data_IF_982182867650
#
_entry.id   IF_982182867650
#
_cell.length_a   1.000
_cell.length_b   1.000
_cell.length_c   1.000
_cell.angle_alpha   90.00
_cell.angle_beta   90.00
_cell.angle_gamma   90.00
#
_symmetry.space_group_name_H-M   'P 1'
#
loop_
_entity.id
_entity.type
_entity.pdbx_description
1 polymer ?
#
# COMPACT_ATOMS: atom_id res chain seq x y z
N UNK A 1 1.27 36.56 -15.17
CA UNK A 1 -0.08 36.44 -15.44
C UNK A 1 -0.47 37.85 -15.93
N UNK A 2 -0.41 37.93 -17.76
CA UNK A 2 -1.16 38.56 -18.40
C UNK A 2 -2.54 39.26 -17.77
N UNK A 3 -2.65 40.61 -17.47
CA UNK A 3 -3.53 41.69 -17.06
C UNK A 3 -4.40 41.87 -18.64
N UNK A 4 -6.04 41.42 -18.62
CA UNK A 4 -6.49 41.52 -20.00
C UNK A 4 -7.67 42.69 -19.78
N UNK A 5 -7.75 43.57 -20.29
CA UNK A 5 -8.74 44.10 -20.45
C UNK A 5 -9.69 44.17 -21.73
N UNK A 6 -11.03 44.00 -21.34
CA UNK A 6 -12.28 44.03 -22.09
C UNK A 6 -13.12 45.23 -22.09
N UNK A 7 -13.99 45.34 -23.26
CA UNK A 7 -14.82 46.39 -23.34
C UNK A 7 -16.40 45.06 -23.66
N UNK A 8 -16.86 45.58 -22.73
CA UNK A 8 -18.10 44.48 -22.53
C UNK A 8 -19.14 45.70 -22.42
N UNK A 9 -20.48 44.97 -23.09
CA UNK A 9 -21.82 45.41 -23.40
C UNK A 9 -23.00 44.61 -22.47
N UNK A 10 -23.30 44.58 -21.59
CA UNK A 10 -24.80 43.91 -21.19
C UNK A 10 -26.28 44.62 -21.33
N UNK A 11 -27.05 43.63 -21.41
CA UNK A 11 -27.26 42.68 -21.70
C UNK A 11 -27.03 42.32 -23.43
N UNK A 12 -26.80 43.17 -24.33
CA UNK A 12 -27.03 42.97 -25.50
C UNK A 12 -25.11 43.11 -25.75
N UNK A 13 -24.63 41.95 -26.00
CA UNK A 13 -23.12 42.02 -26.78
C UNK A 13 -22.52 42.88 -28.18
N UNK A 14 -21.72 43.41 -28.14
CA UNK A 14 -20.98 44.16 -28.96
C UNK A 14 -20.59 43.32 -30.58
N UNK A 15 -21.95 44.28 -31.06
CA UNK A 15 -21.21 43.29 -32.99
C UNK A 15 -20.06 43.81 -33.71
N UNK A 16 -19.84 42.70 -34.39
CA UNK A 16 -18.21 43.08 -35.37
C UNK A 16 -18.24 43.96 -35.70
N UNK A 17 -19.37 43.81 -37.15
CA UNK A 17 -19.54 45.06 -37.43
C UNK A 17 -20.05 46.89 -36.93
N UNK A 18 -20.91 46.66 -35.59
CA UNK A 18 -20.65 48.33 -34.94
C UNK A 18 -19.24 48.19 -34.42
N UNK A 19 -18.64 47.76 -33.81
CA UNK A 19 -16.84 47.42 -33.56
C UNK A 19 -16.33 48.32 -34.76
N UNK A 20 -15.82 47.44 -35.40
CA UNK A 20 -15.46 48.23 -36.59
C UNK A 20 -16.02 49.38 -37.43
N UNK A 21 -17.08 49.65 -37.41
CA UNK A 21 -18.16 51.14 -37.45
C UNK A 21 -17.44 52.10 -36.44
N UNK A 22 -17.28 51.68 -35.41
CA UNK A 22 -16.78 52.48 -34.58
C UNK A 22 -15.41 53.04 -33.95
N UNK A 23 -14.98 52.27 -34.70
CA UNK A 23 -13.16 52.38 -34.72
C UNK A 23 -12.86 52.92 -36.07
N UNK A 24 -13.61 53.23 -37.06
CA UNK A 24 -13.32 54.12 -38.36
C UNK A 24 -13.62 55.11 -38.07
N UNK A 25 -14.57 56.06 -36.65
CA UNK A 25 -14.72 56.91 -36.42
C UNK A 25 -13.76 57.75 -35.63
N UNK A 26 -13.04 56.78 -34.91
CA UNK A 26 -11.90 57.54 -34.41
C UNK A 26 -10.58 57.49 -34.90
N UNK A 27 -9.94 59.07 -34.46
CA UNK A 27 -9.11 58.83 -35.29
C UNK A 27 -7.31 58.27 -34.66
N UNK A 28 -7.67 57.75 -33.55
CA UNK A 28 -6.88 57.30 -32.95
C UNK A 28 -6.67 55.24 -32.97
N UNK A 29 -7.82 54.96 -33.64
CA UNK A 29 -7.79 53.54 -34.05
C UNK A 29 -7.60 53.30 -35.55
N UNK A 30 -7.15 52.73 -35.95
CA UNK A 30 -6.61 51.78 -37.53
C UNK A 30 -7.38 50.77 -37.87
N UNK A 31 -8.26 50.41 -39.00
CA UNK A 31 -8.62 48.75 -39.65
C UNK A 31 -8.35 48.76 -40.58
N UNK A 32 -7.58 47.96 -40.60
CA UNK A 32 -7.50 47.06 -41.33
C UNK A 32 -8.07 46.61 -42.28
N UNK A 33 -8.21 46.28 -43.87
CA UNK A 33 -8.73 45.23 -45.12
C UNK A 33 -9.55 43.85 -44.60
N UNK A 34 -8.98 43.77 -43.73
CA UNK A 34 -9.00 42.14 -42.86
C UNK A 34 -10.13 42.34 -41.53
N UNK A 35 -10.52 43.90 -41.37
CA UNK A 35 -10.98 43.90 -40.06
C UNK A 35 -10.63 44.25 -38.91
N UNK A 36 -9.17 43.56 -38.90
CA UNK A 36 -8.24 43.87 -37.47
C UNK A 36 -8.50 45.57 -37.72
N UNK A 37 -8.04 45.46 -36.08
CA UNK A 37 -8.37 47.10 -35.49
C UNK A 37 -6.63 47.27 -34.23
N UNK A 38 -6.31 48.37 -34.56
CA UNK A 38 -5.42 48.51 -33.83
C UNK A 38 -5.09 50.22 -33.30
N UNK A 39 -4.91 50.03 -32.19
CA UNK A 39 -4.60 51.64 -31.15
C UNK A 39 -3.11 51.90 -31.82
N UNK A 40 -3.78 53.37 -32.24
CA UNK A 40 -2.19 53.63 -32.92
C UNK A 40 -1.70 54.82 -31.73
N UNK A 41 -0.52 54.36 -30.96
CA UNK A 41 0.16 54.96 -30.64
C UNK A 41 1.89 55.85 -30.37
N UNK A 42 2.01 57.04 -29.50
CA UNK A 42 2.85 57.50 -29.99
C UNK A 42 4.57 57.04 -30.36
N UNK A 43 4.94 57.66 -31.54
CA UNK A 43 6.25 56.90 -31.74
C UNK A 43 6.31 55.90 -33.27
N UNK A 44 4.76 55.57 -33.27
CA UNK A 44 4.53 54.96 -34.87
C UNK A 44 3.98 53.18 -34.20
N UNK A 45 3.98 52.88 -32.97
CA UNK A 45 3.92 52.34 -32.45
C UNK A 45 1.92 51.75 -32.53
N UNK A 46 2.08 50.42 -32.60
CA UNK A 46 0.37 49.69 -32.53
C UNK A 46 -0.01 48.83 -31.65
N UNK A 47 -1.29 48.98 -31.02
CA UNK A 47 -1.47 47.45 -30.50
C UNK A 47 -2.65 47.21 -30.45
N UNK A 48 -2.45 45.61 -30.41
CA UNK A 48 -4.33 45.42 -31.52
C UNK A 48 -4.88 45.22 -30.53
N UNK A 49 -6.39 45.40 -30.92
CA UNK A 49 -7.72 45.31 -30.67
C UNK A 49 -8.34 43.85 -31.14
N UNK A 50 -8.58 42.75 -29.77
CA UNK A 50 -9.09 41.54 -30.86
C UNK A 50 -10.81 41.73 -30.42
N UNK A 51 -11.43 40.88 -31.25
CA UNK A 51 -13.43 40.78 -31.12
C UNK A 51 -13.29 39.76 -31.01
N UNK A 52 -13.90 39.06 -29.82
CA UNK A 52 -14.52 37.59 -29.98
C UNK A 52 -15.57 37.45 -29.11
N UNK A 53 -16.55 36.81 -29.35
CA UNK A 53 -17.56 36.68 -28.62
C UNK A 53 -18.59 38.11 -27.81
N UNK A 54 -18.67 39.20 -28.88
CA UNK A 54 -18.92 40.19 -28.56
C UNK A 54 -18.59 41.22 -27.36
N UNK A 55 -17.14 40.72 -27.06
CA UNK A 55 -16.45 41.38 -26.31
C UNK A 55 -15.31 41.40 -26.66
N UNK A 56 -14.82 42.94 -26.94
CA UNK A 56 -13.12 43.38 -27.34
C UNK A 56 -12.13 43.58 -26.31
N UNK A 57 -11.24 43.23 -26.65
CA UNK A 57 -9.73 42.80 -25.65
C UNK A 57 -8.25 43.52 -26.17
N UNK A 58 -7.68 43.69 -25.17
CA UNK A 58 -6.42 43.80 -25.31
C UNK A 58 -5.33 43.14 -23.95
N UNK A 59 -4.30 42.76 -24.49
CA UNK A 59 -3.65 42.09 -23.41
C UNK A 59 -2.40 43.40 -23.17
N UNK A 60 -2.30 43.86 -21.57
CA UNK A 60 -1.68 44.18 -21.26
C UNK A 60 -1.42 45.81 -21.69
N UNK A 61 -2.49 46.59 -21.82
CA UNK A 61 -2.39 47.90 -22.24
C UNK A 61 -1.71 48.76 -21.59
N UNK A 62 -1.04 49.29 -22.17
CA UNK A 62 -0.37 50.69 -21.70
C UNK A 62 -1.90 51.83 -21.19
N UNK A 63 -1.20 52.83 -20.48
CA UNK A 63 -2.86 54.01 -20.16
C UNK A 63 -3.00 54.50 -21.37
N UNK A 64 -1.99 54.73 -22.68
CA UNK A 64 -2.36 55.84 -23.76
C UNK A 64 -3.52 54.71 -24.31
N UNK A 65 -3.40 53.65 -24.22
CA UNK A 65 -4.42 51.86 -25.30
C UNK A 65 -5.33 52.34 -24.17
N UNK A 66 -5.31 52.35 -22.75
CA UNK A 66 -6.36 52.37 -21.99
C UNK A 66 -7.21 53.63 -21.95
N UNK A 67 -6.62 54.68 -22.16
CA UNK A 67 -7.60 55.95 -22.43
C UNK A 67 -8.33 55.98 -23.75
N UNK A 68 -7.68 55.22 -24.78
CA UNK A 68 -8.38 54.84 -26.14
C UNK A 68 -9.92 54.12 -25.90
N UNK A 69 -9.39 52.82 -25.21
CA UNK A 69 -10.37 51.92 -25.22
C UNK A 69 -11.55 52.54 -24.53
N UNK A 70 -11.48 52.96 -23.14
CA UNK A 70 -12.66 54.18 -22.47
C UNK A 70 -13.51 54.30 -23.36
N UNK A 71 -13.23 55.50 -24.03
CA UNK A 71 -13.60 55.92 -25.29
C UNK A 71 -14.09 55.49 -26.26
N UNK A 72 -13.56 54.46 -26.47
CA UNK A 72 -14.50 53.53 -27.47
C UNK A 72 -15.52 52.77 -26.53
N UNK A 73 -15.38 52.37 -25.40
CA UNK A 73 -16.18 51.53 -24.28
C UNK A 73 -17.67 52.75 -24.85
N UNK A 74 -17.23 54.13 -24.09
CA UNK A 74 -18.65 54.94 -24.27
C UNK A 74 -19.10 55.51 -25.09
N UNK A 75 -18.92 55.17 -26.35
CA UNK A 75 -19.27 55.66 -28.36
C UNK A 75 -19.89 53.99 -28.21
N UNK A 76 -19.61 52.94 -27.72
CA UNK A 76 -20.11 51.65 -27.94
C UNK A 76 -21.21 51.36 -27.12
N UNK A 77 -21.78 52.47 -26.26
CA UNK A 77 -22.50 52.11 -24.97
C UNK A 77 -21.93 51.30 -24.36
N UNK A 78 -20.79 50.76 -24.25
CA UNK A 78 -20.58 49.69 -22.88
C UNK A 78 -19.48 50.39 -22.07
N UNK A 79 -18.53 49.38 -21.40
CA UNK A 79 -17.50 49.79 -20.29
C UNK A 79 -16.56 48.63 -20.45
N UNK A 80 -15.16 49.36 -19.69
CA UNK A 80 -13.86 48.93 -20.24
C UNK A 80 -13.80 48.23 -18.66
N UNK A 81 -13.99 46.74 -18.85
CA UNK A 81 -13.24 45.90 -17.23
C UNK A 81 -12.11 45.49 -17.62
N UNK A 82 -11.40 45.45 -16.35
CA UNK A 82 -10.30 44.24 -16.33
C UNK A 82 -10.59 42.63 -16.24
N UNK A 83 -9.68 41.74 -15.94
CA UNK A 83 -9.97 40.18 -15.51
C UNK A 83 -10.65 40.76 -13.76
N UNK A 84 -10.75 41.44 -13.26
CA UNK A 84 -10.68 41.72 -12.01
C UNK A 84 -11.79 42.12 -11.47
N UNK A 85 -12.33 42.24 -12.84
CA UNK A 85 -14.15 42.73 -12.87
C UNK A 85 -14.60 44.33 -12.55
N UNK A 86 -13.47 44.60 -12.29
CA UNK A 86 -13.53 46.57 -12.23
C UNK A 86 -13.62 47.14 -13.38
N UNK A 87 -14.25 47.77 -13.70
CA UNK A 87 -14.89 48.49 -14.31
C UNK A 87 -14.49 50.06 -14.41
N UNK A 88 -13.65 50.57 -15.65
CA UNK A 88 -13.13 52.09 -16.00
C UNK A 88 -13.62 52.76 -16.17
N UNK A 89 -14.20 54.11 -15.41
CA UNK A 89 -14.57 55.44 -16.08
C UNK A 89 -13.80 56.42 -16.55
N UNK A 90 -12.20 56.27 -15.91
CA UNK A 90 -11.34 57.24 -16.61
C UNK A 90 -9.91 56.59 -16.32
N UNK A 91 -9.09 56.65 -16.25
CA UNK A 91 -7.64 55.95 -16.68
C UNK A 91 -7.50 56.04 -14.51
N UNK A 92 -7.97 56.87 -13.58
CA UNK A 92 -7.90 56.60 -11.82
C UNK A 92 -9.08 56.02 -11.75
N UNK A 93 -10.20 56.09 -11.82
CA UNK A 93 -11.41 55.91 -11.55
C UNK A 93 -12.25 54.46 -12.01
N UNK A 94 -11.82 53.67 -11.61
CA UNK A 94 -12.29 52.61 -11.03
C UNK A 94 -13.67 52.21 -10.76
N UNK A 95 -14.78 51.20 -10.95
CA UNK A 95 -15.60 51.00 -10.03
C UNK A 95 -16.42 49.71 -10.38
N UNK A 96 -17.41 48.86 -9.60
CA UNK A 96 -17.75 47.70 -9.62
C UNK A 96 -19.23 48.08 -10.47
N UNK A 97 -19.65 47.27 -11.38
CA UNK A 97 -20.74 47.45 -12.01
C UNK A 97 -21.75 46.30 -11.20
N UNK A 98 -23.05 46.65 -10.88
CA UNK A 98 -23.82 45.71 -10.89
C UNK A 98 -24.33 44.40 -11.40
N UNK A 99 -23.83 44.51 -12.43
CA UNK A 99 -24.17 43.12 -13.27
C UNK A 99 -23.37 42.53 -12.38
N UNK A 100 -22.01 42.61 -12.66
CA UNK A 100 -20.93 42.14 -12.22
C UNK A 100 -20.45 40.94 -10.54
N UNK A 101 -21.85 41.57 -9.75
CA UNK A 101 -22.32 40.92 -8.42
C UNK A 101 -22.58 39.95 -8.50
N UNK A 102 -23.08 39.27 -9.37
CA UNK A 102 -23.32 37.59 -9.46
C UNK A 102 -21.74 37.05 -9.45
N UNK A 103 -21.26 37.53 -10.85
CA UNK A 103 -20.03 36.88 -10.67
C UNK A 103 -18.80 37.04 -9.76
N UNK A 104 -18.70 38.07 -9.01
CA UNK A 104 -18.22 38.53 -7.61
C UNK A 104 -18.36 37.50 -6.55
N UNK A 105 -19.87 37.45 -6.54
CA UNK A 105 -20.33 36.16 -5.17
C UNK A 105 -19.90 34.70 -5.87
N UNK A 106 -19.99 34.59 -6.86
CA UNK A 106 -19.78 33.30 -7.56
C UNK A 106 -18.20 33.11 -7.17
N UNK A 107 -17.37 34.13 -7.52
CA UNK A 107 -16.07 34.07 -7.39
C UNK A 107 -15.53 33.92 -5.80
N UNK A 108 -16.46 34.67 -4.71
CA UNK A 108 -16.25 34.73 -3.57
C UNK A 108 -16.71 33.23 -2.98
N UNK A 109 -17.58 33.03 -3.65
CA UNK A 109 -18.59 31.75 -2.92
C UNK A 109 -17.14 30.32 -3.70
N UNK A 110 -16.80 29.92 -4.51
CA UNK A 110 -15.67 29.41 -4.94
C UNK A 110 -14.11 29.21 -4.09
N UNK A 111 -13.79 30.42 -4.04
CA UNK A 111 -12.81 30.70 -3.12
C UNK A 111 -12.83 30.12 -1.86
N UNK A 112 -13.80 30.52 -1.38
CA UNK A 112 -14.56 30.19 0.16
C UNK A 112 -14.26 28.69 0.02
N UNK A 113 -14.89 27.84 -1.13
CA UNK A 113 -14.99 26.21 -1.01
C UNK A 113 -13.71 25.79 -1.23
N UNK A 114 -12.67 26.30 -1.94
CA UNK A 114 -11.43 26.29 -2.11
C UNK A 114 -10.66 26.61 -0.72
N UNK A 115 -10.67 27.49 0.22
CA UNK A 115 -10.09 27.32 1.23
C UNK A 115 -10.64 26.28 2.10
N UNK A 116 -12.15 26.16 2.29
CA UNK A 116 -12.30 25.21 3.37
C UNK A 116 -11.93 23.70 2.73
N UNK A 117 -11.61 23.48 1.46
CA UNK A 117 -11.15 22.06 1.15
C UNK A 117 -9.56 21.88 1.08
N UNK A 118 -8.79 23.33 1.52
CA UNK A 118 -7.35 23.36 1.82
C UNK A 118 -7.23 23.23 2.81
N UNK A 119 -8.42 23.71 4.02
CA UNK A 119 -8.27 23.97 5.27
C UNK A 119 -8.27 22.25 5.79
N UNK A 120 -9.24 21.68 5.35
CA UNK A 120 -10.03 19.97 5.29
C UNK A 120 -8.74 19.21 5.32
N UNK A 121 -7.95 19.28 3.76
CA UNK A 121 -6.62 19.00 3.33
C UNK A 121 -5.46 18.72 4.25
N UNK A 122 -5.09 19.98 4.72
CA UNK A 122 -4.02 20.38 5.91
C UNK A 122 -4.49 19.58 7.07
N UNK A 123 -6.12 19.93 7.68
CA UNK A 123 -6.06 18.99 8.78
C UNK A 123 -6.00 17.63 8.66
N UNK A 124 -6.61 16.76 7.03
CA UNK A 124 -6.19 15.79 7.33
C UNK A 124 -4.53 15.64 7.44
N UNK A 125 -3.82 16.08 7.01
CA UNK A 125 -2.16 16.41 6.87
C UNK A 125 -1.86 15.84 8.48
N UNK A 126 -2.17 17.19 8.94
CA UNK A 126 -1.76 17.15 10.41
C UNK A 126 -2.22 16.11 10.84
N UNK A 127 -3.30 15.75 10.56
CA UNK A 127 -3.50 14.31 11.40
C UNK A 127 -3.06 13.05 11.04
N UNK A 128 -2.63 12.71 9.90
CA UNK A 128 -1.83 11.38 9.29
C UNK A 128 -0.66 12.08 10.31
N UNK A 129 -0.13 13.24 10.26
CA UNK A 129 1.61 13.28 11.08
C UNK A 129 1.30 12.88 12.34
N UNK A 130 -0.22 13.23 13.48
CA UNK A 130 -0.06 13.66 14.26
C UNK A 130 -0.38 11.73 14.67
N UNK A 131 -0.85 10.58 13.78
CA UNK A 131 -1.31 9.84 13.81
C UNK A 131 0.09 8.67 14.08
N UNK A 132 1.06 9.27 12.54
CA UNK A 132 2.28 8.67 12.50
C UNK A 132 3.12 9.16 13.92
N UNK A 133 3.01 10.08 14.13
CA UNK A 133 3.98 10.35 15.44
C UNK A 133 3.30 9.61 16.84
N UNK A 134 2.02 9.48 17.24
CA UNK A 134 1.88 8.25 17.74
C UNK A 134 2.22 7.11 17.81
N UNK A 135 2.19 6.62 16.22
CA UNK A 135 2.75 5.32 16.22
C UNK A 135 4.23 5.21 16.21
N UNK A 136 4.69 6.06 15.95
CA UNK A 136 6.63 6.09 16.29
C UNK A 136 6.68 6.44 17.69
N UNK A 137 6.12 7.06 18.23
CA UNK A 137 5.86 6.79 20.05
C UNK A 137 5.65 5.16 20.50
N UNK A 138 4.54 4.96 20.03
CA UNK A 138 4.29 3.72 20.47
C UNK A 138 5.04 2.62 20.38
N UNK A 139 5.80 2.61 18.98
CA UNK A 139 6.87 2.03 18.21
C UNK A 139 8.67 2.74 18.56
N UNK A 140 8.40 3.40 20.00
CA UNK A 140 9.36 3.43 20.72
C UNK A 140 9.50 3.28 22.14
N UNK A 141 8.09 3.31 22.37
CA UNK A 141 7.77 2.95 24.01
C UNK A 141 7.97 1.39 24.47
N UNK A 142 9.17 1.31 24.64
CA UNK A 142 9.36 -0.35 25.87
C UNK A 142 8.37 -1.31 26.35
N UNK A 143 7.53 -0.58 26.74
CA UNK A 143 6.16 -1.19 27.33
C UNK A 143 5.37 -1.71 26.04
N UNK A 144 5.26 -1.60 25.16
CA UNK A 144 4.66 -1.69 23.92
C UNK A 144 5.00 -2.89 23.21
N UNK A 145 6.63 -2.42 23.14
CA UNK A 145 7.04 -4.00 22.44
C UNK A 145 7.09 -5.56 23.18
N UNK A 146 6.59 -6.45 22.77
CA UNK A 146 6.98 -7.75 23.46
C UNK A 146 8.72 -7.21 23.72
N UNK A 147 8.68 -7.08 25.01
CA UNK A 147 9.84 -7.64 25.32
C UNK A 147 10.77 -8.31 24.64
N UNK A 148 12.10 -7.99 23.92
CA UNK A 148 12.22 -9.13 22.94
C UNK A 148 12.34 -10.61 23.90
N UNK A 149 12.17 -11.90 23.06
CA UNK A 149 11.95 -13.30 23.81
C UNK A 149 13.37 -13.79 23.91
N UNK A 150 14.50 -13.26 24.08
CA UNK A 150 15.79 -13.41 24.57
C UNK A 150 15.98 -12.52 25.75
N UNK A 151 15.37 -11.41 26.52
CA UNK A 151 15.41 -11.25 27.13
C UNK A 151 15.26 -12.16 28.53
N UNK A 152 16.20 -12.47 29.37
CA UNK A 152 16.09 -13.59 30.77
C UNK A 152 14.89 -13.07 31.78
N UNK A 153 14.84 -11.90 31.56
CA UNK A 153 13.59 -11.28 32.82
C UNK A 153 11.97 -11.63 31.89
N UNK A 154 11.67 -11.80 30.29
CA UNK A 154 10.71 -12.66 30.23
C UNK A 154 9.64 -13.64 30.15
N UNK A 155 8.90 -13.37 30.80
CA UNK A 155 7.55 -14.33 31.10
C UNK A 155 7.47 -15.77 30.56
N UNK A 156 8.34 -15.58 29.42
CA UNK A 156 8.82 -17.13 28.32
C UNK A 156 9.72 -17.56 27.96
N UNK A 157 10.75 -16.95 29.16
CA UNK A 157 12.51 -16.90 28.94
C UNK A 157 12.61 -18.71 29.59
N UNK A 158 13.00 -19.69 28.73
CA UNK A 158 13.45 -20.93 29.27
C UNK A 158 14.21 -20.52 30.48
N UNK A 159 13.64 -21.26 31.99
CA UNK A 159 14.33 -21.59 32.80
C UNK A 159 15.60 -22.14 32.55
N UNK A 160 16.63 -22.03 33.98
CA UNK A 160 17.99 -22.39 33.33
C UNK A 160 18.26 -23.72 33.43
N UNK A 161 16.76 -24.30 34.35
CA UNK A 161 16.83 -25.65 34.67
C UNK A 161 16.42 -26.61 33.08
N UNK A 162 15.87 -25.66 32.43
CA UNK A 162 15.00 -26.54 30.81
C UNK A 162 16.33 -26.38 30.32
N UNK A 163 17.18 -25.66 29.90
CA UNK A 163 18.41 -25.57 29.13
C UNK A 163 19.59 -26.69 29.44
N UNK A 164 19.28 -27.08 30.99
CA UNK A 164 20.20 -28.28 31.32
C UNK A 164 19.64 -29.61 30.63
N UNK A 165 18.24 -29.66 30.84
CA UNK A 165 17.59 -30.55 30.80
C UNK A 165 17.35 -30.59 29.65
N UNK A 166 17.30 -29.91 28.49
CA UNK A 166 17.96 -29.98 26.69
C UNK A 166 18.78 -30.95 26.66
N UNK A 167 19.69 -31.56 27.63
CA UNK A 167 21.39 -32.04 27.62
C UNK A 167 21.12 -33.37 27.65
N UNK A 168 20.26 -34.18 28.83
CA UNK A 168 20.83 -35.43 28.95
C UNK A 168 19.99 -37.16 27.78
N UNK A 169 18.93 -36.84 27.21
CA UNK A 169 17.72 -37.40 26.89
C UNK A 169 18.39 -37.49 24.79
N UNK A 170 18.33 -38.36 24.24
CA UNK A 170 18.32 -38.40 22.77
C UNK A 170 17.20 -37.93 21.83
N UNK A 171 17.03 -37.14 20.82
CA UNK A 171 15.32 -37.03 21.03
C UNK A 171 15.27 -38.13 19.84
N UNK A 172 13.88 -38.38 20.27
CA UNK A 172 13.25 -39.37 18.90
C UNK A 172 12.88 -38.23 17.88
N UNK A 173 12.66 -37.04 17.73
CA UNK A 173 12.79 -36.10 16.80
C UNK A 173 13.11 -34.85 17.12
N UNK A 174 13.59 -34.33 15.72
CA UNK A 174 14.45 -32.60 15.78
C UNK A 174 13.67 -31.54 14.95
N UNK A 175 12.88 -30.58 15.53
CA UNK A 175 12.33 -29.44 15.19
C UNK A 175 12.77 -28.68 14.87
N UNK A 176 13.20 -28.24 13.58
CA UNK A 176 14.44 -27.09 12.91
C UNK A 176 13.25 -25.72 12.37
N UNK A 177 14.13 -24.77 12.92
CA UNK A 177 12.82 -23.53 12.35
C UNK A 177 13.69 -23.44 11.41
N UNK A 178 13.94 -22.74 9.86
CA UNK A 178 14.54 -21.99 9.18
C UNK A 178 14.50 -20.75 9.56
N UNK A 179 15.29 -19.90 9.26
CA UNK A 179 15.89 -18.62 8.81
C UNK A 179 14.80 -17.42 8.89
N UNK A 180 13.92 -17.91 8.18
CA UNK A 180 12.69 -17.14 8.29
C UNK A 180 11.11 -17.54 8.88
N UNK A 181 11.57 -18.48 10.05
CA UNK A 181 10.47 -18.86 11.01
C UNK A 181 11.41 -18.33 12.56
N UNK A 182 10.32 -18.07 13.35
CA UNK A 182 10.35 -18.00 14.47
C UNK A 182 10.89 -19.29 15.33
N UNK A 183 12.11 -18.73 15.86
CA UNK A 183 12.73 -19.76 17.25
C UNK A 183 11.85 -20.09 18.11
N UNK A 184 11.37 -18.57 18.90
CA UNK A 184 10.96 -19.08 20.09
C UNK A 184 9.03 -19.82 19.84
N UNK A 185 8.72 -19.08 18.52
CA UNK A 185 7.34 -19.99 18.62
C UNK A 185 7.60 -21.54 18.15
N UNK A 186 9.11 -22.04 17.36
CA UNK A 186 9.20 -23.34 17.19
C UNK A 186 9.21 -24.09 18.64
N UNK A 187 10.31 -23.47 19.62
CA UNK A 187 10.39 -24.21 20.97
C UNK A 187 8.90 -24.32 21.64
N UNK A 188 7.87 -23.86 21.38
CA UNK A 188 6.84 -23.65 22.22
C UNK A 188 5.87 -24.84 21.44
N UNK A 189 5.75 -24.73 19.94
CA UNK A 189 5.43 -25.76 19.29
C UNK A 189 6.44 -27.18 19.14
N UNK A 190 7.54 -27.05 19.98
CA UNK A 190 8.28 -28.13 19.96
C UNK A 190 7.79 -28.94 21.39
N UNK A 191 7.40 -27.98 22.66
CA UNK A 191 6.94 -28.48 23.45
C UNK A 191 5.32 -28.76 23.39
N UNK A 192 4.68 -28.65 22.95
CA UNK A 192 3.21 -29.39 22.55
C UNK A 192 3.01 -30.50 21.56
N UNK A 193 4.23 -30.13 20.97
CA UNK A 193 4.44 -31.74 19.88
C UNK A 193 5.08 -32.67 20.88
N UNK A 194 5.69 -32.21 21.73
CA UNK A 194 6.29 -33.51 22.82
C UNK A 194 4.98 -34.05 23.52
N UNK A 195 4.60 -33.07 24.52
CA UNK A 195 2.99 -33.50 24.86
C UNK A 195 2.05 -34.19 24.09
N UNK A 196 2.10 -33.85 22.96
CA UNK A 196 0.82 -34.33 22.18
C UNK A 196 1.22 -36.07 21.73
N UNK A 197 2.82 -35.90 21.23
CA UNK A 197 3.12 -37.30 20.65
C UNK A 197 3.87 -38.05 21.86
N UNK A 198 3.76 -37.83 22.95
CA UNK A 198 4.71 -38.23 23.95
C UNK A 198 5.72 -38.69 23.60
N UNK A 199 6.59 -38.00 22.49
CA UNK A 199 7.65 -38.14 22.20
C UNK A 199 9.05 -37.35 22.57
N UNK A 200 10.10 -37.42 23.14
CA UNK A 200 11.50 -36.19 23.04
C UNK A 200 11.31 -35.68 21.81
N UNK A 201 10.91 -34.22 21.98
CA UNK A 201 11.37 -33.40 20.92
C UNK A 201 12.31 -32.51 21.09
N UNK A 202 13.07 -32.35 20.52
CA UNK A 202 14.53 -31.05 20.70
C UNK A 202 14.43 -30.21 19.16
N UNK A 203 13.73 -28.65 20.10
CA UNK A 203 13.99 -27.89 18.99
C UNK A 203 15.20 -27.20 19.03
N UNK A 204 15.78 -27.00 17.35
CA UNK A 204 16.95 -26.61 17.73
C UNK A 204 17.33 -24.94 17.27
N UNK A 205 18.42 -24.17 16.26
CA UNK A 205 18.46 -22.66 16.77
C UNK A 205 17.81 -22.91 14.82
N UNK A 206 17.66 -21.58 14.57
CA UNK A 206 17.63 -21.64 13.14
C UNK A 206 18.39 -21.79 11.96
N UNK A 207 18.00 -22.71 11.09
CA UNK A 207 18.66 -22.75 9.74
C UNK A 207 18.26 -22.02 8.66
N UNK A 208 19.95 -21.05 8.95
CA UNK A 208 20.20 -20.36 7.27
C UNK A 208 20.10 -21.19 6.12
N UNK A 209 18.88 -21.27 5.10
CA UNK A 209 18.56 -21.69 3.63
C UNK A 209 19.57 -20.60 3.08
N UNK A 210 19.81 -19.58 3.28
CA UNK A 210 20.55 -18.52 2.29
C UNK A 210 19.38 -18.17 0.84
N UNK A 211 19.70 -17.44 -0.58
CA UNK A 211 18.90 -17.10 -1.35
C UNK A 211 18.67 -18.32 -2.00
N UNK A 212 17.61 -18.80 -1.86
CA UNK A 212 16.87 -19.54 -2.45
C UNK A 212 15.97 -18.64 -3.74
N UNK A 213 15.52 -19.27 -5.05
CA UNK A 213 15.18 -18.91 -5.81
C UNK A 213 13.57 -19.29 -5.73
N UNK A 214 12.91 -18.72 -6.19
CA UNK A 214 11.48 -19.35 -5.99
C UNK A 214 11.25 -20.00 -7.56
N UNK A 215 10.03 -20.72 -7.78
CA UNK A 215 9.81 -21.88 -8.69
C UNK A 215 9.55 -20.74 -10.07
N UNK A 216 9.98 -20.58 -11.21
CA UNK A 216 9.41 -19.74 -12.50
C UNK A 216 8.09 -19.99 -12.47
N UNK A 217 7.90 -17.82 -12.48
CA UNK A 217 6.35 -18.05 -12.68
C UNK A 217 5.56 -17.87 -11.20
N UNK A 218 6.39 -17.85 -10.41
CA UNK A 218 5.49 -18.83 -9.23
C UNK A 218 6.31 -17.39 -7.83
N UNK A 219 5.43 -17.61 -6.22
CA UNK A 219 6.17 -17.04 -5.13
C UNK A 219 6.69 -18.37 -4.23
N UNK A 220 6.13 -19.44 -4.84
CA UNK A 220 6.04 -20.75 -4.00
C UNK A 220 8.13 -21.13 -4.39
N UNK A 221 8.60 -22.00 -3.87
CA UNK A 221 9.85 -22.44 -3.43
C UNK A 221 9.53 -23.98 -3.83
N UNK A 222 10.87 -24.25 -4.40
CA UNK A 222 10.72 -26.14 -4.21
C UNK A 222 11.29 -26.56 -2.91
N UNK A 223 10.17 -27.62 -2.19
CA UNK A 223 10.55 -27.95 -1.05
C UNK A 223 11.71 -28.95 -1.05
N UNK A 224 12.86 -29.51 -2.17
CA UNK A 224 13.75 -30.28 -2.34
C UNK A 224 15.08 -29.42 -2.05
N UNK A 225 14.83 -28.17 -2.92
CA UNK A 225 16.01 -27.10 -3.01
C UNK A 225 15.96 -26.52 -1.21
N UNK A 226 14.95 -26.30 -0.81
CA UNK A 226 14.48 -26.35 0.86
C UNK A 226 15.50 -27.02 1.84
N UNK A 227 14.98 -28.41 1.46
CA UNK A 227 15.98 -29.51 2.17
C UNK A 227 17.63 -29.22 1.82
N UNK A 228 18.07 -29.15 -0.02
CA UNK A 228 19.72 -29.48 -0.12
C UNK A 228 19.69 -27.97 0.38
N UNK A 229 19.67 -27.06 0.63
CA UNK A 229 19.56 -25.89 1.91
C UNK A 229 20.37 -26.71 3.42
N UNK A 230 19.65 -26.89 3.59
CA UNK A 230 19.09 -27.20 5.00
C UNK A 230 20.53 -28.62 5.43
N UNK A 231 20.63 -29.58 4.28
CA UNK A 231 21.35 -30.32 4.45
C UNK A 231 22.64 -30.47 5.27
N UNK A 232 23.18 -29.31 5.41
CA UNK A 232 24.63 -29.05 5.76
C UNK A 232 24.51 -29.07 7.41
N UNK A 233 23.52 -28.27 7.78
CA UNK A 233 23.06 -27.98 9.03
C UNK A 233 22.82 -29.09 9.75
N UNK A 234 21.43 -29.62 8.79
CA UNK A 234 20.86 -31.58 9.01
C UNK A 234 21.79 -32.45 9.34
N UNK A 235 23.07 -32.73 9.05
CA UNK A 235 24.08 -33.23 8.59
C UNK A 235 24.92 -33.16 9.79
N UNK A 236 25.06 -32.24 10.34
CA UNK A 236 25.67 -31.50 11.85
C UNK A 236 24.91 -32.47 12.86
N UNK A 237 23.66 -32.31 13.11
CA UNK A 237 22.68 -32.30 14.08
C UNK A 237 22.60 -33.73 14.00
N UNK A 238 22.86 -34.51 13.12
CA UNK A 238 22.52 -36.27 13.12
C UNK A 238 23.87 -36.51 13.62
N UNK A 239 24.69 -35.89 12.85
CA UNK A 239 26.31 -36.37 13.98
C UNK A 239 26.40 -36.17 15.20
N UNK A 240 25.47 -35.32 15.77
CA UNK A 240 25.15 -35.00 17.40
C UNK A 240 24.65 -36.09 17.99
N UNK A 241 23.39 -36.22 17.50
CA UNK A 241 22.02 -36.70 17.89
C UNK A 241 21.37 -38.04 17.23
N UNK A 242 22.02 -38.58 16.25
CA UNK A 242 21.87 -39.86 15.21
C UNK A 242 20.75 -39.25 14.40
N UNK A 243 20.35 -40.33 13.62
CA UNK A 243 19.52 -40.57 12.45
C UNK A 243 18.40 -40.61 12.84
N UNK A 244 17.66 -39.46 13.44
CA UNK A 244 16.52 -39.09 13.87
C UNK A 244 15.59 -38.44 12.95
N UNK A 245 14.39 -38.55 12.65
CA UNK A 245 13.26 -37.78 11.68
C UNK A 245 13.59 -36.28 11.96
N UNK A 246 13.79 -35.44 10.83
CA UNK A 246 13.88 -33.60 10.95
C UNK A 246 12.67 -33.15 10.50
N UNK A 247 11.79 -32.31 11.41
CA UNK A 247 11.07 -31.34 10.56
C UNK A 247 11.40 -29.81 10.39
N UNK A 248 11.21 -29.73 8.96
CA UNK A 248 11.87 -28.19 8.64
C UNK A 248 10.62 -27.51 9.41
N UNK A 249 10.82 -26.29 9.66
CA UNK A 249 9.71 -25.17 9.64
C UNK A 249 9.96 -24.13 9.11
N UNK A 250 9.35 -23.60 7.91
CA UNK A 250 9.09 -22.39 6.97
C UNK A 250 7.95 -21.62 6.49
N UNK A 251 7.85 -20.09 6.66
CA UNK A 251 7.14 -19.55 6.46
C UNK A 251 7.53 -18.92 4.44
N UNK A 252 7.97 -19.74 4.20
CA UNK A 252 8.17 -19.83 2.62
C UNK A 252 6.94 -20.59 1.96
N UNK A 253 6.28 -19.75 1.07
CA UNK A 253 5.12 -21.04 0.19
C UNK A 253 5.80 -22.02 -0.29
N UNK A 254 5.57 -23.35 -0.37
CA UNK A 254 6.15 -24.63 -0.91
C UNK A 254 5.26 -25.35 -2.16
N UNK A 255 5.81 -25.88 -2.79
CA UNK A 255 5.69 -26.49 -3.48
C UNK A 255 6.53 -27.60 -4.27
N UNK A 256 6.38 -28.65 -4.87
CA UNK A 256 7.40 -29.45 -5.60
C UNK A 256 7.56 -29.34 -7.18
N UNK A 257 8.72 -29.69 -7.71
CA UNK A 257 9.42 -28.80 -9.32
C UNK A 257 8.13 -28.97 -10.20
N UNK A 258 7.30 -30.34 -9.94
CA UNK A 258 6.32 -30.66 -10.91
C UNK A 258 5.32 -30.03 -10.67
N UNK A 259 4.62 -29.41 -9.53
CA UNK A 259 3.54 -28.43 -9.31
C UNK A 259 2.00 -28.94 -9.35
N UNK A 260 2.12 -30.35 -9.17
CA UNK A 260 0.63 -30.93 -9.99
C UNK A 260 -0.26 -30.59 -8.56
N UNK A 261 0.13 -30.06 -7.42
CA UNK A 261 -1.20 -29.45 -6.57
C UNK A 261 -0.43 -27.87 -6.81
N UNK A 262 -1.49 -26.88 -6.40
CA UNK A 262 -1.57 -25.44 -6.19
C UNK A 262 -1.15 -24.85 -5.74
N UNK A 263 -0.63 -25.76 -4.01
CA UNK A 263 0.66 -25.78 -3.19
C UNK A 263 0.81 -26.53 -2.14
N UNK A 264 1.88 -26.99 -1.02
CA UNK A 264 1.78 -27.88 -0.51
C UNK A 264 1.83 -27.44 1.28
N UNK A 265 0.93 -27.72 1.98
CA UNK A 265 0.96 -27.67 3.46
C UNK A 265 2.61 -28.22 3.93
N UNK A 266 2.62 -28.98 3.65
CA UNK A 266 3.80 -30.14 3.90
C UNK A 266 4.56 -30.81 2.57
N UNK A 267 5.70 -31.09 2.80
CA UNK A 267 6.52 -32.36 1.81
C UNK A 267 7.25 -32.95 2.68
N UNK A 268 7.07 -34.42 2.62
CA UNK A 268 7.52 -35.53 3.76
C UNK A 268 8.65 -36.61 2.36
N UNK A 269 10.09 -36.96 2.69
CA UNK A 269 10.96 -37.34 2.37
C UNK A 269 11.33 -38.81 3.33
N UNK A 270 10.55 -39.85 3.24
CA UNK A 270 10.91 -41.08 3.89
C UNK A 270 12.06 -41.47 4.33
N UNK A 271 12.78 -41.55 3.03
CA UNK A 271 14.15 -42.07 2.36
C UNK A 271 15.24 -41.15 3.36
N UNK A 272 15.29 -39.63 3.72
CA UNK A 272 16.37 -39.01 4.28
C UNK A 272 15.15 -38.74 5.66
N UNK A 273 14.16 -39.05 5.93
CA UNK A 273 13.45 -38.65 7.02
C UNK A 273 13.19 -37.59 7.73
N UNK A 274 13.06 -36.72 6.25
CA UNK A 274 12.95 -34.86 6.30
C UNK A 274 11.64 -35.05 6.05
N UNK A 275 10.92 -33.72 7.09
CA UNK A 275 10.06 -33.42 6.38
C UNK A 275 9.50 -31.55 6.74
N UNK A 276 9.60 -31.16 5.46
CA UNK A 276 9.24 -29.46 5.37
C UNK A 276 7.69 -29.35 5.54
N UNK A 277 7.39 -28.37 6.20
CA UNK A 277 6.50 -27.83 6.91
C UNK A 277 6.59 -26.30 6.75
N UNK A 278 5.14 -25.78 5.54
CA UNK A 278 4.84 -24.49 5.39
C UNK A 278 3.52 -23.78 6.07
N UNK A 279 3.96 -22.78 6.94
CA UNK A 279 3.02 -21.89 7.28
C UNK A 279 2.45 -21.02 6.00
N UNK A 280 2.73 -20.60 5.19
CA UNK A 280 2.42 -19.61 4.16
C UNK A 280 0.53 -19.16 3.93
N UNK A 281 0.46 -20.74 3.85
CA UNK A 281 -0.80 -20.87 3.74
C UNK A 281 -1.72 -21.08 4.87
N UNK A 282 -1.08 -21.37 5.95
CA UNK A 282 -2.47 -21.47 7.37
C UNK A 282 -2.52 -20.03 7.61
N UNK A 283 -2.00 -19.16 7.32
CA UNK A 283 -2.32 -17.63 7.68
C UNK A 283 -3.51 -17.36 7.00
N UNK A 284 -4.72 -17.06 7.96
CA UNK A 284 -5.53 -16.25 7.01
C UNK A 284 -5.18 -14.80 5.61
N UNK A 285 -6.22 -15.22 4.63
CA UNK A 285 -5.39 -13.54 3.75
C UNK A 285 -5.71 -12.42 4.40
N UNK A 286 -4.68 -11.41 4.37
CA UNK A 286 -4.46 -9.88 4.66
C UNK A 286 -5.96 -9.41 4.89
N UNK A 287 -6.85 -9.86 4.18
CA UNK A 287 -8.29 -8.43 4.30
C UNK A 287 -9.50 -8.52 5.17
N UNK A 288 -9.85 -9.85 5.06
CA UNK A 288 -10.87 -10.19 6.49
C UNK A 288 -10.62 -11.08 7.84
N UNK A 289 -10.75 -11.01 8.54
CA UNK A 289 -10.80 -11.89 9.84
C UNK A 289 -9.19 -12.28 9.63
N UNK A 290 -8.72 -11.49 10.94
CA UNK A 290 -7.29 -12.61 11.32
C UNK A 290 -7.63 -13.69 12.20
N UNK A 291 -7.53 -15.20 12.07
CA UNK A 291 -7.33 -16.23 12.57
C UNK A 291 -6.86 -15.55 13.93
N UNK A 292 -7.38 -15.98 15.11
CA UNK A 292 -6.82 -16.19 16.35
C UNK A 292 -5.12 -17.13 16.44
N UNK A 293 -4.22 -16.75 17.06
CA UNK A 293 -3.21 -17.55 17.10
C UNK A 293 -3.31 -19.19 17.33
N UNK A 294 -4.50 -18.95 18.12
CA UNK A 294 -4.64 -20.37 18.20
C UNK A 294 -5.25 -20.93 17.56
N UNK A 295 -5.80 -20.65 16.22
CA UNK A 295 -6.09 -21.57 15.06
C UNK A 295 -5.21 -21.93 14.50
N UNK A 296 -4.06 -20.66 14.26
CA UNK A 296 -2.74 -21.32 14.00
C UNK A 296 -2.17 -22.26 14.27
N UNK A 297 -1.84 -22.17 15.53
CA UNK A 297 -1.10 -22.63 16.14
C UNK A 297 -1.80 -24.35 16.10
N UNK A 298 -3.26 -24.26 16.03
CA UNK A 298 -4.29 -25.77 16.11
C UNK A 298 -3.75 -26.38 14.55
N UNK A 299 -3.67 -25.54 13.47
CA UNK A 299 -3.45 -25.80 12.32
C UNK A 299 -2.17 -26.39 11.98
N UNK A 300 -1.12 -25.76 13.14
CA UNK A 300 0.24 -25.90 12.43
C UNK A 300 0.58 -27.64 13.29
N UNK A 301 0.18 -27.25 14.48
CA UNK A 301 0.18 -28.76 15.32
C UNK A 301 -0.32 -30.15 14.60
N UNK A 302 -1.58 -30.12 14.10
CA UNK A 302 -2.24 -31.23 13.00
C UNK A 302 -1.00 -31.38 11.88
N UNK A 303 -0.17 -30.77 11.05
CA UNK A 303 0.76 -30.91 10.18
C UNK A 303 2.19 -31.39 10.99
N UNK A 304 2.59 -31.19 12.29
CA UNK A 304 3.44 -31.74 12.97
C UNK A 304 3.31 -32.81 13.01
N UNK A 305 2.19 -33.21 14.09
CA UNK A 305 1.65 -34.86 14.41
C UNK A 305 1.59 -35.68 13.57
N UNK A 306 1.04 -35.15 12.31
CA UNK A 306 0.80 -35.65 10.72
C UNK A 306 1.97 -36.18 10.15
N UNK A 307 3.44 -35.21 10.83
CA UNK A 307 4.94 -35.65 9.94
C UNK A 307 5.23 -36.68 11.13
N UNK A 308 5.18 -36.60 12.47
CA UNK A 308 5.45 -37.38 13.33
C UNK A 308 4.74 -38.98 13.12
N UNK A 309 3.37 -39.10 12.81
CA UNK A 309 3.18 -39.93 12.66
C UNK A 309 3.77 -40.62 11.02
N UNK A 310 4.01 -40.54 10.22
CA UNK A 310 4.73 -40.39 9.24
C UNK A 310 6.45 -40.73 9.00
N UNK A 311 6.83 -40.04 9.35
CA UNK A 311 7.64 -39.99 9.78
C UNK A 311 8.46 -40.87 11.15
N UNK A 312 8.18 -40.82 11.80
CA UNK A 312 8.26 -41.77 13.42
C UNK A 312 7.57 -43.31 13.21
N UNK A 313 6.48 -43.16 13.43
CA UNK A 313 5.50 -44.22 13.50
C UNK A 313 4.92 -45.32 12.12
N UNK A 314 5.24 -44.42 11.30
CA UNK A 314 5.24 -45.19 9.40
C UNK A 314 3.78 -45.46 9.13
N UNK A 315 2.83 -44.51 10.16
CA UNK A 315 1.08 -44.36 9.57
C UNK A 315 1.01 -44.29 8.41
N UNK A 316 0.37 -45.06 7.84
CA UNK A 316 -0.40 -45.04 6.30
C UNK A 316 -1.22 -43.39 6.56
N UNK A 317 -1.25 -43.00 5.37
CA UNK A 317 -2.93 -42.02 5.17
C UNK A 317 -3.93 -42.23 5.70
N UNK A 318 -4.86 -41.58 5.90
CA UNK A 318 -6.53 -41.93 6.54
C UNK A 318 -7.55 -41.28 5.69
N UNK A 319 -8.68 -41.58 5.37
CA UNK A 319 -9.42 -40.80 4.70
C UNK A 319 -10.59 -40.66 6.10
N UNK A 320 -10.76 -41.06 7.39
CA UNK A 320 -11.20 -40.47 8.38
C UNK A 320 -10.93 -38.88 8.45
N UNK A 321 -11.81 -37.67 8.48
CA UNK A 321 -11.69 -36.27 8.12
C UNK A 321 -11.46 -36.07 9.81
N UNK A 322 -11.57 -37.18 10.75
CA UNK A 322 -11.18 -36.86 12.18
C UNK A 322 -9.89 -37.42 12.67
N UNK A 323 -9.26 -37.62 11.84
CA UNK A 323 -7.81 -38.44 12.24
C UNK A 323 -7.02 -37.67 11.19
N UNK A 324 -5.76 -37.34 12.37
CA UNK A 324 -4.51 -36.65 11.88
C UNK A 324 -3.99 -36.89 11.02
N UNK A 325 -4.09 -38.30 10.37
CA UNK A 325 -3.55 -38.92 8.99
C UNK A 325 -4.42 -38.39 7.74
N UNK A 326 -5.37 -38.22 8.37
CA UNK A 326 -6.32 -37.49 7.30
C UNK A 326 -5.83 -36.74 5.69
N UNK A 327 -6.49 -37.21 4.46
CA UNK A 327 -5.73 -37.54 3.14
C UNK A 327 -6.73 -37.74 1.77
N UNK A 328 -7.16 -36.62 1.39
CA UNK A 328 -6.31 -35.70 0.61
C UNK A 328 -6.52 -34.25 1.81
N UNK A 329 -5.87 -33.54 2.04
CA UNK A 329 -5.86 -31.89 2.66
C UNK A 329 -6.28 -31.03 1.12
N UNK A 330 -7.48 -30.62 0.72
CA UNK A 330 -7.98 -29.83 -0.35
C UNK A 330 -7.37 -28.25 -0.26
N UNK A 331 -7.62 -28.11 1.73
CA UNK A 331 -7.27 -26.66 1.94
C UNK A 331 -7.73 -26.80 3.39
N UNK A 332 -7.82 -25.46 3.83
CA UNK A 332 -7.89 -24.97 4.82
C UNK A 332 -9.27 -25.78 6.27
N UNK A 333 -10.45 -25.51 4.99
CA UNK A 333 -11.44 -26.40 6.04
C UNK A 333 -11.39 -27.58 6.01
N UNK A 334 -10.45 -28.48 5.82
CA UNK A 334 -10.18 -29.87 5.67
C UNK A 334 -8.95 -29.54 6.72
N UNK A 335 -8.29 -29.34 7.18
CA UNK A 335 -7.31 -28.70 7.88
C UNK A 335 -7.85 -28.47 9.33
N UNK A 336 -9.35 -27.28 9.51
CA UNK A 336 -9.52 -27.26 9.93
C UNK A 336 -10.30 -27.84 11.42
N UNK A 337 -11.20 -29.25 10.62
CA UNK A 337 -12.02 -30.10 10.59
C UNK A 337 -10.99 -31.40 11.13
N UNK A 338 -9.78 -31.61 10.81
CA UNK A 338 -9.50 -32.72 11.28
C UNK A 338 -8.44 -32.95 12.73
N UNK A 339 -8.74 -33.94 13.17
CA UNK A 339 -8.39 -34.60 14.68
C UNK A 339 -6.77 -33.88 14.89
N UNK A 340 -6.99 -34.18 16.60
CA UNK A 340 -5.19 -33.67 17.04
C UNK A 340 -4.35 -34.71 17.44
N UNK A 341 -5.35 -36.22 17.31
CA UNK A 341 -4.62 -37.33 18.36
C UNK A 341 -4.01 -38.45 17.18
N UNK A 342 -3.02 -38.49 17.44
CA UNK A 342 -2.33 -39.87 16.93
C UNK A 342 -2.83 -41.03 17.49
N UNK A 343 -3.28 -41.77 16.50
CA UNK A 343 -3.44 -43.35 16.79
C UNK A 343 -2.67 -44.30 17.65
N UNK A 344 -2.76 -45.03 18.86
CA UNK A 344 -2.10 -45.79 19.40
C UNK A 344 -1.20 -46.03 18.76
N UNK A 345 0.60 -46.43 19.09
CA UNK A 345 1.26 -47.78 18.24
C UNK A 345 0.33 -48.97 17.86
N UNK A 346 0.64 -49.52 16.99
CA UNK A 346 0.30 -51.16 16.94
C UNK A 346 1.18 -51.85 16.94
#
# INVERSE_FOLDING_TARGET
>A
MSVVFSIVRTPQPIGRAEFEQAARRDAQLRVDADGSVYVRRAGGLEAPLYWEDGEIYTDVPESDVLAVMIALAATLGGRLRDESLTSWRTLDAGYVHADDAATLAARQSAQQRWQRKRRLRGGLKLAAVLLLAVVAIALRHPALWPTPLTDPASAFALPAAWRAALGDRRPALLLVPADDFSESYAAHLGDRLAELSALPVKTTLGVGLGPLQPLADSTQFDSTELVAAAAPAIARLRAQYGEVPVLLLTQRDINTAERSLRYRFAQHYLGPRISVISVARMLPGRFVGRASDELIEARLLKFLLRSVGQQVYRLPRDTDIDSVMYAPIMGLADLDRMGLQLPPPR
#
